data_IF_485653992165
#
_entry.id   IF_485653992165
#
_cell.length_a   1.000
_cell.length_b   1.000
_cell.length_c   1.000
_cell.angle_alpha   90.00
_cell.angle_beta   90.00
_cell.angle_gamma   90.00
#
_symmetry.space_group_name_H-M   'P 1'
#
loop_
_entity.id
_entity.type
_entity.pdbx_description
1 polymer ?
#
# COMPACT_ATOMS: atom_id res chain seq x y z
N UNK A 1 20.28 -83.17 -37.32
CA UNK A 1 20.52 -83.36 -36.16
C UNK A 1 21.50 -81.40 -35.41
N UNK A 2 21.18 -80.98 -34.55
CA UNK A 2 20.41 -80.13 -33.71
C UNK A 2 20.73 -78.90 -33.53
N UNK A 3 19.41 -78.32 -32.53
CA UNK A 3 19.91 -77.18 -32.22
C UNK A 3 20.23 -76.94 -30.71
N UNK A 4 20.54 -76.13 -30.98
CA UNK A 4 20.92 -75.51 -28.86
C UNK A 4 20.99 -74.06 -29.64
N UNK A 5 19.95 -72.62 -28.36
CA UNK A 5 19.46 -71.91 -28.47
C UNK A 5 20.28 -71.29 -27.28
N UNK A 6 20.58 -70.48 -26.81
CA UNK A 6 20.49 -69.72 -25.66
C UNK A 6 20.34 -67.94 -25.64
N UNK A 7 19.16 -67.52 -24.76
CA UNK A 7 18.36 -66.65 -24.34
C UNK A 7 18.65 -65.23 -24.09
N UNK A 8 17.84 -64.46 -24.52
CA UNK A 8 18.05 -63.24 -24.51
C UNK A 8 18.01 -62.67 -23.39
N UNK A 9 18.87 -61.43 -22.87
CA UNK A 9 19.14 -60.94 -21.73
C UNK A 9 18.71 -59.15 -22.37
N UNK A 10 17.96 -58.63 -21.45
CA UNK A 10 17.43 -57.12 -21.30
C UNK A 10 18.37 -56.01 -21.33
N UNK A 11 18.49 -54.78 -21.11
CA UNK A 11 19.19 -54.22 -20.79
C UNK A 11 18.98 -53.43 -19.60
N UNK A 12 19.56 -53.38 -18.87
CA UNK A 12 19.74 -53.13 -16.81
C UNK A 12 18.60 -52.35 -16.60
N UNK A 13 17.78 -52.59 -15.94
CA UNK A 13 16.85 -52.03 -15.15
C UNK A 13 17.81 -50.86 -14.73
N UNK A 14 16.68 -49.19 -15.02
CA UNK A 14 17.30 -48.13 -15.04
C UNK A 14 16.66 -48.02 -13.20
N UNK A 15 17.18 -48.78 -12.12
CA UNK A 15 16.38 -47.92 -11.19
C UNK A 15 16.59 -47.33 -10.42
N UNK A 16 15.75 -45.99 -10.88
CA UNK A 16 15.53 -44.33 -9.88
C UNK A 16 16.30 -44.65 -8.49
N UNK A 17 17.25 -44.28 -7.94
CA UNK A 17 17.28 -44.01 -6.54
C UNK A 17 15.67 -43.39 -6.08
N UNK A 18 14.80 -43.96 -5.18
CA UNK A 18 14.26 -43.36 -4.24
C UNK A 18 14.97 -42.94 -2.88
N UNK A 19 14.64 -41.51 -3.29
CA UNK A 19 15.52 -40.29 -2.03
C UNK A 19 15.28 -39.33 -2.32
N UNK A 20 14.78 -38.23 -3.35
CA UNK A 20 15.26 -37.32 -3.98
C UNK A 20 13.75 -36.37 -3.73
N UNK A 21 13.53 -35.59 -2.58
CA UNK A 21 12.36 -34.39 -2.58
C UNK A 21 11.76 -34.11 -3.92
N UNK A 22 10.49 -35.07 -4.28
CA UNK A 22 10.08 -34.28 -5.20
C UNK A 22 9.36 -33.21 -5.03
N UNK A 23 9.46 -32.05 -6.40
CA UNK A 23 8.73 -30.89 -5.74
C UNK A 23 7.25 -30.87 -6.25
N UNK A 24 6.59 -31.02 -5.08
CA UNK A 24 5.05 -31.26 -5.37
C UNK A 24 4.76 -29.89 -6.22
N UNK A 25 4.66 -30.55 -7.42
CA UNK A 25 3.83 -29.05 -8.38
C UNK A 25 2.52 -28.45 -7.01
N UNK A 26 2.72 -27.23 -6.56
CA UNK A 26 1.65 -26.81 -6.45
C UNK A 26 0.30 -26.87 -7.49
N UNK A 27 -0.80 -28.23 -7.24
CA UNK A 27 -2.37 -28.03 -7.24
C UNK A 27 -2.58 -25.92 -7.93
N UNK A 28 -2.60 -25.75 -9.17
CA UNK A 28 -3.31 -25.20 -9.39
C UNK A 28 -4.35 -24.91 -9.20
N UNK A 29 -4.87 -23.94 -7.68
CA UNK A 29 -6.08 -23.54 -7.60
C UNK A 29 -7.19 -22.82 -9.00
N UNK A 30 -7.70 -23.16 -9.31
CA UNK A 30 -9.05 -23.00 -10.53
C UNK A 30 -9.58 -22.25 -9.91
N UNK A 31 -9.91 -20.90 -10.99
CA UNK A 31 -10.59 -19.97 -10.98
C UNK A 31 -9.72 -18.77 -12.20
N UNK A 32 -10.12 -18.84 -13.35
CA UNK A 32 -9.39 -18.01 -14.17
C UNK A 32 -9.14 -16.66 -14.29
N UNK A 33 -9.24 -16.02 -12.73
CA UNK A 33 -9.63 -14.45 -12.65
C UNK A 33 -8.87 -14.15 -11.39
N UNK A 34 -8.24 -15.07 -11.03
CA UNK A 34 -7.49 -14.46 -9.29
C UNK A 34 -6.15 -15.38 -9.63
N UNK A 35 -5.26 -13.86 -9.09
CA UNK A 35 -4.04 -13.91 -8.84
C UNK A 35 -3.46 -14.56 -7.45
N UNK A 36 -2.14 -15.02 -7.76
CA UNK A 36 -2.23 -15.64 -6.61
C UNK A 36 -1.54 -14.32 -5.38
N UNK A 37 -1.86 -13.47 -5.50
CA UNK A 37 -1.73 -12.31 -4.25
C UNK A 37 -3.57 -12.06 -3.53
N UNK A 38 -4.41 -13.07 -3.81
CA UNK A 38 -5.74 -12.69 -3.43
C UNK A 38 -5.70 -13.00 -1.53
N UNK A 39 -5.93 -12.78 -0.69
CA UNK A 39 -6.35 -12.93 0.49
C UNK A 39 -7.95 -13.66 0.69
N UNK A 40 -7.58 -15.21 0.97
CA UNK A 40 -8.74 -15.53 1.34
C UNK A 40 -9.17 -15.40 2.72
N UNK A 41 -10.44 -14.46 2.37
CA UNK A 41 -11.15 -14.12 3.98
C UNK A 41 -11.57 -15.36 4.79
N UNK A 42 -11.95 -15.38 5.74
CA UNK A 42 -12.77 -16.39 6.87
C UNK A 42 -14.25 -15.63 6.56
N UNK A 43 -14.77 -16.93 6.81
CA UNK A 43 -16.45 -16.59 6.26
C UNK A 43 -17.08 -15.77 7.56
N UNK A 44 -17.78 -14.70 7.01
CA UNK A 44 -18.59 -13.51 7.95
C UNK A 44 -16.72 -12.74 8.53
N UNK A 45 -16.30 -12.25 7.80
CA UNK A 45 -15.03 -11.75 8.43
C UNK A 45 -15.30 -10.00 8.34
N UNK A 46 -14.87 -9.35 9.39
CA UNK A 46 -16.02 -8.39 10.06
C UNK A 46 -15.48 -7.16 8.50
N UNK A 47 -16.11 -6.02 8.19
CA UNK A 47 -16.50 -4.84 8.00
C UNK A 47 -14.97 -4.27 7.71
N UNK A 48 -14.36 -4.09 6.45
CA UNK A 48 -12.84 -3.02 6.38
C UNK A 48 -13.55 -1.70 6.33
N UNK A 49 -12.92 -1.36 6.61
CA UNK A 49 -12.94 0.73 6.94
C UNK A 49 -11.60 0.83 6.82
N UNK A 50 -11.56 1.55 5.30
CA UNK A 50 -10.56 2.46 5.28
C UNK A 50 -10.43 4.03 5.48
N UNK A 51 -9.93 4.78 6.95
CA UNK A 51 -9.61 5.92 7.21
C UNK A 51 -8.91 6.47 6.54
N UNK A 52 -9.69 7.79 6.12
CA UNK A 52 -9.16 8.84 5.06
C UNK A 52 -8.63 10.00 5.97
N UNK A 53 -7.45 10.44 6.19
CA UNK A 53 -7.03 12.19 6.47
C UNK A 53 -8.05 12.99 5.92
N UNK A 54 -8.23 13.92 6.92
CA UNK A 54 -9.29 14.88 5.97
C UNK A 54 -10.52 14.75 6.15
N UNK A 55 -11.00 16.00 4.95
CA UNK A 55 -12.55 15.41 4.37
C UNK A 55 -12.59 15.21 2.95
N UNK A 56 -14.17 15.09 3.00
CA UNK A 56 -14.03 14.34 1.40
C UNK A 56 -14.09 15.99 0.13
N UNK A 57 -15.07 16.50 0.67
CA UNK A 57 -14.35 18.12 0.34
C UNK A 57 -13.48 18.97 0.01
N UNK A 58 -12.37 18.58 1.03
CA UNK A 58 -10.64 18.34 0.86
C UNK A 58 -10.29 17.61 -0.39
N UNK A 59 -10.47 16.40 -0.92
CA UNK A 59 -10.43 15.25 -1.94
C UNK A 59 -10.57 15.78 -3.12
N UNK A 60 -9.40 15.72 -3.94
CA UNK A 60 -8.86 16.05 -4.97
C UNK A 60 -9.96 15.27 -6.30
N UNK A 61 -11.07 15.88 -7.08
CA UNK A 61 -11.27 14.49 -7.94
C UNK A 61 -10.55 14.40 -9.03
N UNK A 62 -10.41 12.92 -8.69
CA UNK A 62 -9.51 12.00 -9.74
C UNK A 62 -10.40 11.85 -11.26
N UNK A 63 -10.19 12.30 -11.71
CA UNK A 63 -11.07 12.21 -13.62
C UNK A 63 -11.80 10.98 -13.78
N UNK A 64 -13.05 10.71 -13.40
CA UNK A 64 -13.83 9.72 -13.59
C UNK A 64 -13.14 8.65 -15.20
N UNK A 65 -12.99 7.53 -15.54
CA UNK A 65 -13.21 7.04 -16.77
C UNK A 65 -14.67 7.63 -17.37
N UNK A 66 -14.97 8.17 -18.04
CA UNK A 66 -15.88 8.56 -19.35
C UNK A 66 -16.70 7.37 -19.52
N UNK A 67 -18.08 6.51 -18.51
CA UNK A 67 -18.59 5.58 -19.24
C UNK A 67 -20.15 6.48 -19.62
N UNK A 68 -20.37 5.60 -20.66
CA UNK A 68 -21.91 6.38 -21.34
C UNK A 68 -22.87 6.09 -20.80
N UNK A 69 -23.79 7.96 -20.24
CA UNK A 69 -24.69 7.43 -19.70
C UNK A 69 -25.94 7.61 -20.41
N UNK A 70 -26.70 6.08 -19.85
CA UNK A 70 -28.18 5.89 -20.17
C UNK A 70 -29.07 5.72 -19.00
N UNK A 71 -29.54 6.58 -18.98
CA UNK A 71 -31.59 6.20 -18.20
C UNK A 71 -31.66 5.93 -16.83
N UNK A 72 -32.20 6.89 -16.58
CA UNK A 72 -33.55 6.75 -16.23
C UNK A 72 -34.01 6.59 -14.06
N UNK A 73 -34.25 7.81 -13.85
CA UNK A 73 -35.37 8.10 -12.12
C UNK A 73 -35.62 6.92 -11.54
N UNK A 74 -35.35 6.88 -9.97
CA UNK A 74 -36.71 6.90 -9.00
C UNK A 74 -36.39 5.84 -8.20
N UNK A 75 -36.54 5.48 -6.96
CA UNK A 75 -35.93 4.73 -5.86
C UNK A 75 -34.79 5.03 -5.23
N UNK A 76 -34.44 5.80 -4.61
CA UNK A 76 -32.95 5.72 -3.80
C UNK A 76 -33.11 4.88 -2.93
N UNK A 77 -32.40 3.75 -3.06
CA UNK A 77 -32.16 2.34 -2.13
C UNK A 77 -31.34 3.15 -1.06
N UNK A 78 -31.42 2.58 0.38
CA UNK A 78 -30.05 3.13 1.68
C UNK A 78 -28.56 3.16 0.69
N UNK A 79 -28.15 4.07 0.44
CA UNK A 79 -26.49 4.72 0.20
C UNK A 79 -25.72 3.20 0.48
N UNK A 80 -25.55 2.19 -0.34
CA UNK A 80 -24.59 1.24 -0.26
C UNK A 80 -23.19 2.07 -0.97
N UNK A 81 -22.26 1.69 -0.93
CA UNK A 81 -20.52 2.31 -1.24
C UNK A 81 -20.69 3.13 -2.32
N UNK A 82 -21.42 4.39 -2.12
CA UNK A 82 -21.40 5.32 -2.94
C UNK A 82 -19.68 5.32 -3.81
N UNK A 83 -19.87 6.18 -4.70
CA UNK A 83 -18.34 6.25 -5.51
C UNK A 83 -17.51 7.43 -4.90
N UNK A 84 -16.78 7.27 -4.20
CA UNK A 84 -15.58 8.13 -3.69
C UNK A 84 -14.74 8.61 -4.54
N UNK A 85 -14.45 9.31 -4.72
CA UNK A 85 -13.42 9.90 -6.14
C UNK A 85 -11.81 10.28 -5.00
N UNK A 86 -11.15 10.23 -5.59
CA UNK A 86 -9.79 10.56 -5.40
C UNK A 86 -9.15 9.25 -5.17
N UNK A 87 -7.96 9.59 -4.41
CA UNK A 87 -7.12 8.37 -4.13
C UNK A 87 -7.77 7.05 -3.22
N UNK A 88 -8.53 7.57 -2.50
CA UNK A 88 -8.84 6.62 -1.12
C UNK A 88 -10.19 5.43 -2.04
N UNK A 89 -10.61 6.47 -2.86
CA UNK A 89 -11.90 5.69 -3.60
C UNK A 89 -11.38 4.35 -4.44
N UNK A 90 -9.86 4.62 -5.44
CA UNK A 90 -9.00 3.96 -6.29
C UNK A 90 -8.67 2.82 -5.27
N UNK A 91 -7.92 3.17 -4.25
CA UNK A 91 -7.61 2.02 -2.98
C UNK A 91 -8.43 0.98 -2.94
N UNK A 92 -9.72 1.68 -2.34
CA UNK A 92 -10.90 0.58 -1.85
C UNK A 92 -11.31 0.06 -3.06
N UNK A 93 -11.73 0.21 -3.75
CA UNK A 93 -11.61 -0.65 -5.38
C UNK A 93 -10.74 -1.75 -5.50
N UNK A 94 -9.48 -1.10 -5.63
CA UNK A 94 -8.29 -2.48 -5.84
C UNK A 94 -8.15 -3.50 -4.91
N UNK A 95 -8.30 -2.71 -3.85
CA UNK A 95 -8.34 -3.61 -2.61
C UNK A 95 -9.27 -4.72 -2.27
N UNK A 96 -10.69 -4.20 -2.61
CA UNK A 96 -11.78 -4.99 -2.71
C UNK A 96 -11.82 -6.31 -4.22
N UNK A 97 -11.39 -5.88 -5.21
CA UNK A 97 -11.18 -6.18 -6.03
C UNK A 97 -10.59 -7.53 -6.72
N UNK A 98 -8.92 -7.17 -6.12
CA UNK A 98 -8.12 -7.66 -6.29
C UNK A 98 -7.66 -8.54 -5.04
N UNK A 99 -7.44 -8.38 -4.26
CA UNK A 99 -7.49 -8.49 -2.70
C UNK A 99 -8.02 -9.13 -1.49
N UNK A 100 -9.40 -8.57 -1.37
CA UNK A 100 -9.72 -9.06 -0.24
C UNK A 100 -11.39 -9.62 -1.03
N UNK A 101 -11.98 -9.23 -1.82
CA UNK A 101 -13.66 -9.54 -2.74
C UNK A 101 -14.54 -9.42 -1.73
N UNK A 102 -14.03 -8.65 -0.67
CA UNK A 102 -15.22 -7.52 0.14
C UNK A 102 -15.05 -6.15 -0.25
N UNK A 103 -16.04 -5.60 0.12
CA UNK A 103 -16.44 -3.94 0.04
C UNK A 103 -15.38 -3.32 0.94
N UNK A 104 -14.66 -2.31 0.21
CA UNK A 104 -13.81 -1.46 1.26
C UNK A 104 -15.08 0.02 1.69
N UNK A 105 -15.62 -0.05 3.18
CA UNK A 105 -16.32 1.31 3.26
C UNK A 105 -15.10 2.63 3.43
N UNK A 106 -15.32 3.42 3.11
CA UNK A 106 -14.19 4.76 3.48
C UNK A 106 -14.78 5.71 4.05
N UNK A 107 -14.31 5.89 5.31
CA UNK A 107 -14.36 6.88 6.79
C UNK A 107 -13.24 7.97 6.71
N UNK A 108 -14.02 9.48 6.47
CA UNK A 108 -13.49 10.47 6.94
C UNK A 108 -12.82 10.84 7.91
N UNK A 109 -11.84 11.28 8.54
CA UNK A 109 -11.56 11.88 9.83
C UNK A 109 -11.94 13.33 10.31
N UNK A 110 -12.21 14.19 9.28
CA UNK A 110 -12.88 15.53 8.90
C UNK A 110 -14.03 15.84 8.28
N UNK A 111 -14.68 16.36 8.73
CA UNK A 111 -16.10 16.97 7.92
C UNK A 111 -16.96 15.84 8.09
N UNK A 112 -18.07 16.60 8.04
CA UNK A 112 -19.43 15.86 8.09
C UNK A 112 -20.21 14.61 7.25
N UNK A 113 -19.96 14.88 5.52
CA UNK A 113 -20.45 13.82 4.58
C UNK A 113 -19.10 12.56 4.63
N UNK A 114 -19.39 11.43 4.80
CA UNK A 114 -19.04 9.89 4.99
C UNK A 114 -18.09 9.91 5.50
N UNK A 115 -18.12 10.10 7.07
CA UNK A 115 -17.21 10.44 8.14
C UNK A 115 -16.98 9.03 8.58
N UNK A 116 -16.30 8.84 8.91
CA UNK A 116 -15.67 7.40 9.61
C UNK A 116 -16.72 7.04 11.07
N UNK A 117 -17.23 8.03 11.57
CA UNK A 117 -18.56 7.66 12.64
C UNK A 117 -19.47 7.04 11.86
N UNK A 118 -20.18 7.80 10.53
CA UNK A 118 -21.22 6.88 9.72
C UNK A 118 -20.79 5.36 9.02
N UNK A 119 -19.37 5.99 8.92
CA UNK A 119 -18.68 4.26 7.93
C UNK A 119 -18.84 3.42 9.20
N UNK A 120 -18.43 3.52 10.73
CA UNK A 120 -18.68 2.90 11.48
C UNK A 120 -20.23 2.35 12.16
N UNK A 121 -21.02 3.18 12.27
CA UNK A 121 -22.40 3.15 12.10
C UNK A 121 -22.88 1.67 10.88
N UNK A 122 -22.39 2.25 10.32
CA UNK A 122 -23.05 1.01 9.11
C UNK A 122 -22.15 -0.29 9.02
N UNK A 123 -20.99 -0.37 9.72
CA UNK A 123 -20.74 -1.35 9.44
C UNK A 123 -21.09 -2.28 10.60
N UNK A 124 -21.55 -2.02 11.90
CA UNK A 124 -22.27 -2.60 12.56
C UNK A 124 -23.64 -3.22 12.21
N UNK A 125 -24.17 -2.89 11.20
CA UNK A 125 -25.32 -3.01 10.47
C UNK A 125 -25.02 -4.59 9.61
N UNK A 126 -23.87 -4.40 9.35
CA UNK A 126 -23.30 -5.66 8.40
C UNK A 126 -22.93 -7.12 9.11
N UNK A 127 -23.93 -8.43 8.97
CA UNK A 127 -23.69 -9.76 9.44
C UNK A 127 -22.15 -10.03 8.79
N UNK A 128 -21.76 -10.27 10.66
CA UNK A 128 -20.06 -11.06 10.67
C UNK A 128 -20.95 -12.21 11.85
N UNK A 129 -19.60 -12.60 11.46
CA UNK A 129 -19.00 -14.53 12.20
C UNK A 129 -19.22 -13.73 13.83
N UNK A 130 -19.74 -14.47 14.96
CA UNK A 130 -20.04 -13.82 16.51
C UNK A 130 -18.49 -13.37 16.99
N UNK A 131 -17.66 -14.66 16.74
CA UNK A 131 -16.32 -14.48 17.09
C UNK A 131 -15.55 -13.47 16.29
N UNK A 132 -16.24 -12.74 15.34
CA UNK A 132 -15.27 -11.62 14.95
C UNK A 132 -15.36 -10.16 15.39
N UNK A 133 -14.26 -9.73 15.56
CA UNK A 133 -14.16 -7.75 16.13
C UNK A 133 -15.45 -7.68 15.03
N UNK A 134 -16.40 -6.02 15.61
CA UNK A 134 -17.27 -5.62 15.24
C UNK A 134 -16.71 -4.53 13.40
N UNK A 135 -15.74 -4.15 13.47
CA UNK A 135 -15.11 -3.86 12.65
C UNK A 135 -13.83 -3.39 12.32
N UNK A 136 -13.00 -3.39 11.15
CA UNK A 136 -11.17 -3.11 11.44
C UNK A 136 -11.28 -2.09 10.52
N UNK A 137 -10.28 -0.84 11.05
CA UNK A 137 -10.51 0.28 10.18
C UNK A 137 -9.01 0.35 10.01
N UNK A 138 -8.23 0.62 8.86
CA UNK A 138 -7.21 0.33 8.58
C UNK A 138 -7.02 2.19 8.04
N UNK A 139 -5.96 2.85 9.12
CA UNK A 139 -5.41 4.11 8.55
C UNK A 139 -4.73 4.25 7.07
N UNK A 140 -5.33 5.17 6.35
CA UNK A 140 -4.52 5.61 5.32
C UNK A 140 -3.61 6.49 5.49
N UNK A 141 -2.50 6.35 6.37
CA UNK A 141 -1.14 6.91 6.55
C UNK A 141 0.38 5.91 5.95
N UNK A 142 0.86 6.50 5.47
CA UNK A 142 2.27 5.89 5.00
C UNK A 142 3.18 6.28 6.11
N UNK A 143 3.24 6.92 7.22
CA UNK A 143 3.95 7.23 8.33
C UNK A 143 2.96 7.53 10.23
N UNK A 144 3.46 7.97 10.89
CA UNK A 144 3.37 7.71 12.12
C UNK A 144 2.82 9.30 11.77
N UNK A 145 1.80 9.96 12.46
CA UNK A 145 1.31 11.22 12.70
C UNK A 145 0.22 11.34 13.82
N UNK A 146 0.61 12.06 14.62
CA UNK A 146 0.48 11.57 16.14
C UNK A 146 -0.73 12.15 16.59
N UNK A 147 -1.24 13.44 15.22
CA UNK A 147 -2.73 13.88 15.00
C UNK A 147 -3.24 13.33 14.46
N UNK A 148 -3.20 12.62 13.73
CA UNK A 148 -4.16 11.92 13.14
C UNK A 148 -4.25 10.43 13.80
N UNK A 149 -3.70 10.26 14.40
CA UNK A 149 -3.05 8.99 14.81
C UNK A 149 -4.70 9.16 16.65
N UNK A 150 -4.53 10.63 17.09
CA UNK A 150 -5.38 11.12 17.80
C UNK A 150 -6.78 10.87 17.70
N UNK A 151 -6.93 11.78 16.06
CA UNK A 151 -8.40 12.06 15.56
C UNK A 151 -9.37 11.08 15.38
N UNK A 152 -8.10 9.32 15.06
CA UNK A 152 -8.66 8.81 14.56
C UNK A 152 -9.14 8.02 15.88
N UNK A 153 -8.38 8.11 16.98
CA UNK A 153 -8.69 7.30 18.23
C UNK A 153 -9.99 8.01 18.68
N UNK A 154 -10.06 9.23 19.03
CA UNK A 154 -11.26 9.68 19.86
C UNK A 154 -12.25 10.22 18.53
N UNK A 155 -12.19 9.73 17.35
CA UNK A 155 -13.23 9.68 16.64
C UNK A 155 -13.71 8.27 16.69
N UNK A 156 -12.61 6.95 16.75
CA UNK A 156 -13.91 5.77 17.04
C UNK A 156 -14.29 5.69 18.08
N UNK A 157 -14.01 6.40 19.51
CA UNK A 157 -14.75 5.92 21.22
C UNK A 157 -15.82 6.84 20.96
N UNK A 158 -16.03 8.31 19.96
CA UNK A 158 -17.31 9.07 20.31
C UNK A 158 -18.05 8.34 19.74
N UNK A 159 -17.99 7.45 18.46
CA UNK A 159 -19.06 6.56 17.59
C UNK A 159 -19.64 5.63 18.68
N UNK A 160 -18.94 5.14 19.30
CA UNK A 160 -19.36 4.18 20.84
C UNK A 160 -19.43 2.42 20.19
N UNK A 161 -18.93 2.60 18.96
CA UNK A 161 -19.14 1.52 18.22
C UNK A 161 -17.50 0.57 18.47
N UNK A 162 -17.71 -0.55 18.73
CA UNK A 162 -16.07 -1.52 18.95
C UNK A 162 -15.35 -1.45 17.57
N UNK A 163 -14.32 -1.06 17.05
CA UNK A 163 -13.40 -1.33 16.25
C UNK A 163 -12.44 -1.85 16.68
N UNK A 164 -11.44 -2.45 15.66
CA UNK A 164 -10.37 -2.56 15.77
C UNK A 164 -9.24 -1.95 15.08
N UNK A 165 -8.53 -0.80 15.79
CA UNK A 165 -7.54 -0.06 14.94
C UNK A 165 -6.53 -1.05 14.12
N UNK A 166 -6.00 -0.92 13.01
CA UNK A 166 -5.18 -1.42 12.16
C UNK A 166 -3.83 -0.85 12.48
N UNK A 167 -2.67 -0.99 12.08
CA UNK A 167 -1.21 -0.50 11.96
C UNK A 167 -1.11 0.65 10.88
N UNK A 168 -0.82 1.81 10.83
CA UNK A 168 -0.23 2.84 9.57
C UNK A 168 0.00 1.95 8.25
N UNK A 169 -0.13 2.24 7.44
CA UNK A 169 0.48 1.25 6.03
C UNK A 169 2.09 1.21 6.13
N UNK A 170 2.64 2.37 6.58
CA UNK A 170 4.28 2.61 6.83
C UNK A 170 5.07 2.11 8.26
N UNK A 171 6.18 1.76 8.30
CA UNK A 171 7.35 1.38 7.49
C UNK A 171 6.70 0.24 6.67
N UNK A 172 6.69 -0.32 5.28
CA UNK A 172 6.59 -1.67 5.13
C UNK A 172 7.66 -1.46 3.48
N UNK A 173 8.06 -3.02 3.02
CA UNK A 173 8.97 -2.75 1.80
C UNK A 173 8.16 -2.63 0.55
N UNK A 174 6.62 -2.73 0.28
CA UNK A 174 5.75 -2.52 -0.66
C UNK A 174 5.71 -1.38 -0.74
N UNK A 175 5.71 -0.27 -0.03
CA UNK A 175 6.13 1.50 0.12
C UNK A 175 7.12 1.69 -0.99
N UNK A 176 8.80 1.05 -0.11
CA UNK A 176 9.70 1.38 -0.83
C UNK A 176 9.99 0.67 -2.43
N UNK A 177 9.04 -0.46 -2.85
CA UNK A 177 8.60 -0.91 -3.86
C UNK A 177 7.68 0.28 -4.96
N UNK A 178 6.79 0.80 -4.32
CA UNK A 178 5.99 2.00 -5.16
C UNK A 178 6.57 3.38 -4.99
N UNK A 179 7.90 3.60 -3.97
CA UNK A 179 8.66 4.69 -4.70
C UNK A 179 9.83 4.49 -5.47
N UNK A 180 10.19 3.55 -5.85
CA UNK A 180 10.82 3.11 -6.45
C UNK A 180 9.79 2.95 -8.07
N UNK A 181 9.05 2.89 -8.17
CA UNK A 181 8.09 2.39 -9.42
C UNK A 181 8.00 4.29 -9.64
N UNK A 182 7.50 4.56 -8.68
CA UNK A 182 7.33 6.29 -9.30
C UNK A 182 8.70 7.02 -9.65
N UNK A 183 9.86 6.47 -8.81
CA UNK A 183 10.88 6.99 -9.48
C UNK A 183 11.45 6.53 -11.10
N UNK A 184 11.07 5.38 -11.13
CA UNK A 184 11.52 4.98 -12.45
C UNK A 184 10.64 5.28 -13.67
N UNK A 185 8.67 5.58 -13.04
CA UNK A 185 8.09 6.48 -14.03
C UNK A 185 8.80 7.81 -14.39
N UNK A 186 9.30 8.61 -13.78
CA UNK A 186 10.13 10.06 -13.86
C UNK A 186 11.69 9.46 -14.75
N UNK A 187 11.71 8.39 -15.01
CA UNK A 187 13.25 8.68 -15.50
C UNK A 187 14.08 8.47 -14.45
N UNK A 188 13.46 8.90 -13.35
CA UNK A 188 15.11 9.01 -11.91
C UNK A 188 15.74 7.76 -11.66
N UNK A 189 15.11 6.13 -12.09
CA UNK A 189 15.37 5.06 -11.56
C UNK A 189 15.51 3.90 -12.65
N UNK A 190 16.29 3.00 -12.61
CA UNK A 190 15.81 1.82 -13.59
C UNK A 190 14.71 1.52 -13.19
N UNK A 191 13.77 0.90 -14.21
CA UNK A 191 12.53 0.14 -14.23
C UNK A 191 12.86 -1.39 -14.24
N UNK A 192 13.65 -1.81 -14.48
CA UNK A 192 14.36 -3.42 -14.26
C UNK A 192 15.59 -3.44 -14.26
N UNK A 193 15.96 -4.54 -13.48
CA UNK A 193 17.55 -5.60 -13.51
C UNK A 193 17.74 -6.55 -15.12
N UNK A 194 17.17 -6.26 -15.39
CA UNK A 194 17.19 -6.83 -16.75
C UNK A 194 18.39 -5.86 -17.45
N UNK A 195 19.70 -6.56 -17.54
CA UNK A 195 21.34 -6.36 -17.69
C UNK A 195 21.96 -6.17 -18.88
N UNK A 196 20.85 -5.94 -19.79
CA UNK A 196 20.83 -5.78 -21.27
C UNK A 196 20.76 -4.39 -22.21
N UNK A 197 20.12 -3.27 -21.25
CA UNK A 197 19.98 -1.98 -22.04
C UNK A 197 20.63 -1.13 -21.30
N UNK A 198 21.42 -0.53 -21.84
CA UNK A 198 22.24 0.85 -20.57
C UNK A 198 21.03 1.98 -21.06
N UNK A 199 20.07 2.08 -19.96
CA UNK A 199 20.02 3.41 -19.09
C UNK A 199 20.96 4.15 -17.74
N UNK A 200 21.59 4.40 -17.42
CA UNK A 200 22.18 5.18 -16.28
C UNK A 200 21.01 5.65 -14.97
N UNK A 201 21.29 4.77 -14.27
CA UNK A 201 20.77 5.54 -13.11
C UNK A 201 20.70 6.81 -12.95
N UNK A 202 19.86 7.51 -12.98
CA UNK A 202 19.95 9.03 -13.02
C UNK A 202 20.16 9.98 -11.79
N UNK A 203 19.71 9.58 -11.26
CA UNK A 203 19.63 9.90 -9.71
C UNK A 203 21.08 8.99 -9.05
N UNK A 204 21.96 9.76 -8.56
CA UNK A 204 23.06 9.64 -7.27
C UNK A 204 22.41 9.85 -6.02
N UNK A 205 21.51 9.73 -5.50
CA UNK A 205 20.77 9.94 -4.08
C UNK A 205 19.52 10.18 -4.11
N UNK A 206 18.78 9.67 -3.63
CA UNK A 206 17.49 9.76 -3.29
C UNK A 206 16.68 10.97 -1.66
N UNK A 207 16.02 11.89 -2.15
CA UNK A 207 15.04 11.94 -0.84
C UNK A 207 13.81 11.56 -0.39
N UNK A 208 13.37 10.64 0.51
CA UNK A 208 12.03 10.37 0.62
C UNK A 208 11.64 11.30 1.56
N UNK A 209 10.40 11.92 1.13
CA UNK A 209 9.88 12.92 1.70
C UNK A 209 8.63 12.48 2.22
N UNK A 210 8.21 12.80 3.48
CA UNK A 210 7.44 12.57 4.17
C UNK A 210 6.17 13.69 4.44
N UNK A 211 4.98 13.63 4.75
CA UNK A 211 4.12 14.38 5.54
C UNK A 211 4.54 14.79 6.92
N UNK A 212 4.39 14.03 7.69
CA UNK A 212 4.74 14.56 9.30
C UNK A 212 6.05 14.81 9.73
N UNK A 213 6.06 15.17 10.93
CA UNK A 213 7.09 15.81 11.49
C UNK A 213 8.17 14.59 11.80
N UNK A 214 8.96 15.01 13.46
CA UNK A 214 10.57 13.96 12.93
C UNK A 214 10.13 12.83 13.43
N UNK A 215 8.77 11.95 13.83
CA UNK A 215 8.97 10.71 14.26
C UNK A 215 8.67 10.14 12.88
N UNK A 216 7.54 10.93 11.63
CA UNK A 216 7.38 10.32 10.44
C UNK A 216 9.03 10.08 9.81
N UNK A 217 9.85 10.99 10.10
CA UNK A 217 11.20 11.27 9.12
C UNK A 217 11.84 9.48 9.93
N UNK A 218 11.98 9.50 10.86
CA UNK A 218 12.71 8.29 11.99
C UNK A 218 11.81 7.58 11.07
N UNK A 219 10.94 6.97 11.20
CA UNK A 219 9.86 6.14 10.37
C UNK A 219 10.83 5.71 8.92
N UNK A 220 10.53 6.58 8.30
CA UNK A 220 11.00 6.80 7.01
C UNK A 220 12.29 6.68 6.79
N UNK A 221 13.37 6.42 7.24
CA UNK A 221 14.45 6.39 7.56
C UNK A 221 14.68 4.55 7.61
N UNK A 222 13.64 3.92 7.77
CA UNK A 222 13.68 2.35 7.58
C UNK A 222 13.16 2.32 6.15
N UNK A 223 12.38 2.96 5.13
CA UNK A 223 12.20 2.84 4.53
C UNK A 223 13.40 3.32 3.31
N UNK A 224 14.18 4.35 4.08
CA UNK A 224 15.54 4.89 3.43
C UNK A 224 16.75 3.79 2.99
N UNK A 225 16.27 2.73 3.99
CA UNK A 225 17.66 1.95 4.02
C UNK A 225 17.03 0.63 3.09
N UNK A 226 15.43 0.35 2.74
CA UNK A 226 14.43 -0.91 2.04
C UNK A 226 15.12 0.16 0.46
N UNK A 227 14.83 1.61 0.40
CA UNK A 227 14.47 1.94 -1.11
C UNK A 227 15.92 2.11 -1.54
N UNK A 228 16.99 2.41 -0.91
CA UNK A 228 18.45 2.18 -1.14
C UNK A 228 18.80 0.68 -1.23
N UNK A 229 18.60 0.20 -0.35
CA UNK A 229 18.80 -1.78 -1.42
C UNK A 229 19.00 -1.96 -2.82
N UNK A 230 17.25 -1.34 -3.32
CA UNK A 230 16.61 -1.49 -4.01
C UNK A 230 17.45 -0.81 -5.27
N UNK A 231 17.64 0.16 -4.99
CA UNK A 231 18.35 1.92 -6.30
C UNK A 231 19.99 1.23 -5.71
N UNK A 232 20.63 0.54 -5.34
CA UNK A 232 22.06 1.07 -4.70
C UNK A 232 22.91 2.19 -5.05
N UNK A 233 21.62 3.27 -4.59
CA UNK A 233 22.10 4.94 -3.96
C UNK A 233 21.61 5.20 -2.43
N UNK A 234 22.60 5.96 -2.25
CA UNK A 234 22.38 7.04 -0.95
C UNK A 234 20.73 7.56 -0.71
N UNK A 235 20.49 7.26 0.20
CA UNK A 235 18.71 7.70 0.65
C UNK A 235 18.63 8.25 1.56
N UNK A 236 17.92 9.23 1.97
CA UNK A 236 17.92 9.91 3.04
C UNK A 236 15.90 10.21 3.18
N UNK A 237 16.13 10.59 4.57
CA UNK A 237 14.37 10.86 5.28
C UNK A 237 14.47 12.48 5.50
N UNK A 238 13.41 13.40 5.05
CA UNK A 238 12.89 14.86 5.02
C UNK A 238 11.07 14.91 5.15
N UNK A 239 11.13 16.16 5.74
CA UNK A 239 9.76 16.27 6.15
C UNK A 239 9.44 16.94 5.44
N UNK A 240 8.11 17.25 5.01
CA UNK A 240 7.24 18.55 4.56
C UNK A 240 6.99 19.62 5.34
N UNK A 241 6.75 19.13 6.67
CA UNK A 241 6.22 20.22 7.92
C UNK A 241 7.56 20.72 8.61
N UNK A 242 7.81 22.37 8.85
CA UNK A 242 8.66 22.87 9.12
C UNK A 242 8.21 22.66 10.54
N UNK A 243 9.46 22.44 11.46
CA UNK A 243 9.23 22.30 12.54
C UNK A 243 10.51 22.11 12.96
N UNK A 244 11.05 22.42 14.66
CA UNK A 244 11.79 22.04 15.13
C UNK A 244 12.62 20.47 15.09
N UNK A 245 13.14 20.38 15.03
CA UNK A 245 14.33 18.75 14.84
C UNK A 245 13.84 18.62 13.61
N UNK A 246 12.93 18.88 12.61
CA UNK A 246 12.61 18.00 11.35
C UNK A 246 13.76 18.35 10.38
N UNK A 247 14.40 17.83 9.52
CA UNK A 247 14.77 17.66 8.40
C UNK A 247 14.21 18.17 7.03
N UNK A 248 14.78 19.38 6.45
CA UNK A 248 13.97 19.96 5.26
C UNK A 248 14.48 19.13 4.57
N UNK A 249 13.93 18.87 3.35
CA UNK A 249 14.14 18.02 1.87
C UNK A 249 15.28 19.06 1.12
N UNK A 250 15.21 20.31 1.45
CA UNK A 250 16.63 21.12 1.02
C UNK A 250 18.23 20.57 1.40
N UNK A 251 17.65 20.71 2.78
CA UNK A 251 18.55 20.31 3.76
C UNK A 251 19.48 18.55 3.43
N UNK A 252 18.38 17.87 2.93
CA UNK A 252 18.43 16.42 3.27
C UNK A 252 19.33 16.42 1.78
N UNK A 253 18.61 16.86 0.86
CA UNK A 253 19.45 17.26 -0.41
C UNK A 253 20.74 17.40 -0.46
N UNK A 254 20.76 18.65 0.35
CA UNK A 254 22.58 19.20 0.94
C UNK A 254 23.67 18.20 0.81
N UNK A 255 22.50 17.26 2.76
CA UNK A 255 23.53 16.43 2.44
C UNK A 255 23.93 15.69 1.89
N UNK A 256 23.62 14.92 1.02
CA UNK A 256 23.91 13.44 -0.07
C UNK A 256 24.47 14.68 -1.27
N UNK A 257 24.41 15.76 -1.68
CA UNK A 257 25.80 16.42 -2.30
C UNK A 257 26.98 16.12 -1.63
N UNK A 258 27.18 16.66 -0.31
CA UNK A 258 27.68 16.85 0.24
C UNK A 258 28.85 15.53 0.65
N UNK A 259 27.87 14.42 0.29
CA UNK A 259 28.48 12.79 0.25
C UNK A 259 28.94 12.61 -0.90
N UNK A 260 28.63 13.31 -2.16
CA UNK A 260 28.97 12.92 -3.37
C UNK A 260 28.03 12.68 -4.16
N UNK A 261 26.48 12.73 -4.03
CA UNK A 261 25.53 12.55 -4.77
C UNK A 261 25.75 13.42 -6.03
N UNK A 262 25.66 13.25 -7.43
CA UNK A 262 26.02 14.21 -8.29
C UNK A 262 24.30 14.92 -8.72
N UNK A 263 23.56 13.66 -8.53
CA UNK A 263 22.09 14.34 -9.18
C UNK A 263 20.97 13.56 -8.16
N UNK A 264 20.44 14.63 -7.63
CA UNK A 264 19.28 14.33 -6.32
C UNK A 264 18.47 13.99 -7.04
N UNK A 265 17.01 13.14 -6.40
CA UNK A 265 15.58 12.99 -6.81
C UNK A 265 15.35 12.95 -5.79
N UNK A 266 14.15 13.55 -5.43
CA UNK A 266 13.17 13.70 -4.46
C UNK A 266 11.87 12.82 -4.56
N UNK A 267 11.59 11.71 -3.75
CA UNK A 267 10.51 10.74 -3.59
C UNK A 267 9.50 10.93 -2.36
N UNK A 268 8.26 11.78 -3.30
CA UNK A 268 7.37 11.92 -1.99
C UNK A 268 6.45 10.73 -1.88
N UNK A 269 6.57 10.31 -0.51
CA UNK A 269 5.76 9.04 0.42
C UNK A 269 4.37 9.71 0.74
N UNK A 270 3.80 10.63 -0.23
CA UNK A 270 2.46 10.64 -0.01
C UNK A 270 1.43 10.38 -0.84
N UNK A 271 0.44 9.72 0.10
CA UNK A 271 -0.98 9.08 -0.63
C UNK A 271 -1.70 9.96 -1.61
N UNK A 272 -1.91 11.30 -0.91
CA UNK A 272 -2.68 12.49 -1.29
C UNK A 272 -3.35 13.32 -0.05
N UNK A 273 -4.77 12.72 0.87
CA UNK A 273 -5.43 13.46 1.09
C UNK A 273 -4.56 13.89 2.51
N UNK A 274 -3.67 13.27 3.13
CA UNK A 274 -2.32 13.93 4.37
C UNK A 274 -1.64 14.66 3.86
N UNK A 275 -2.10 15.76 2.96
CA UNK A 275 -0.98 16.97 2.52
C UNK A 275 -1.97 17.87 1.87
N UNK A 276 -1.07 19.23 2.60
CA UNK A 276 -1.81 20.42 1.94
C UNK A 276 -1.27 20.04 1.08
N UNK A 277 -1.94 20.79 -0.82
CA UNK A 277 -1.24 21.34 -2.06
C UNK A 277 -0.34 21.48 -2.02
N UNK A 278 -0.33 22.93 -0.69
CA UNK A 278 0.35 24.18 -0.92
C UNK A 278 1.89 23.36 -0.63
N UNK A 279 2.69 22.48 0.20
CA UNK A 279 3.06 21.65 0.65
C UNK A 279 3.81 20.83 -0.85
N UNK A 280 3.04 20.23 -1.21
CA UNK A 280 3.58 19.68 -2.54
C UNK A 280 4.32 20.77 -3.50
N UNK A 281 3.48 21.89 -3.53
CA UNK A 281 3.79 22.71 -4.50
C UNK A 281 5.17 23.27 -3.94
N UNK A 282 5.46 23.58 -2.67
CA UNK A 282 6.49 24.09 -2.32
C UNK A 282 8.10 23.19 -2.85
N UNK A 283 7.63 21.86 -2.10
CA UNK A 283 7.98 20.40 -2.96
C UNK A 283 8.38 20.62 -4.52
N UNK A 284 8.00 20.72 -5.15
CA UNK A 284 7.80 21.16 -6.72
C UNK A 284 8.62 22.48 -6.93
N UNK A 285 8.24 23.14 -6.40
CA UNK A 285 9.51 24.37 -6.55
C UNK A 285 10.97 24.48 -5.93
N UNK A 286 10.95 23.58 -5.17
CA UNK A 286 12.32 23.71 -4.75
C UNK A 286 13.27 22.66 -5.81
N UNK A 287 12.49 21.38 -6.11
CA UNK A 287 13.03 20.62 -7.05
C UNK A 287 13.53 21.38 -8.51
N UNK A 288 12.44 21.98 -9.22
CA UNK A 288 12.78 22.85 -10.07
C UNK A 288 14.22 24.12 -9.74
N UNK A 289 14.17 24.84 -8.43
CA UNK A 289 15.15 25.66 -8.15
C UNK A 289 16.40 25.10 -8.17
N UNK A 290 16.71 23.76 -7.94
CA UNK A 290 17.81 23.51 -7.28
C UNK A 290 18.37 22.45 -8.61
N UNK A 291 17.77 22.00 -9.61
CA UNK A 291 17.72 21.12 -10.80
C UNK A 291 17.67 19.56 -10.17
N UNK A 292 16.85 19.16 -9.33
CA UNK A 292 16.66 18.06 -8.41
C UNK A 292 15.45 17.37 -9.73
N UNK A 293 15.54 16.00 -9.49
CA UNK A 293 14.72 14.91 -9.64
C UNK A 293 13.21 14.79 -9.12
N UNK A 294 12.12 15.11 -9.81
CA UNK A 294 10.98 14.84 -8.60
C UNK A 294 10.02 13.51 -9.26
N UNK A 295 9.86 12.79 -8.31
CA UNK A 295 8.82 11.93 -8.56
C UNK A 295 7.31 12.37 -8.42
N UNK A 296 6.66 11.44 -8.98
CA UNK A 296 4.96 11.57 -8.66
C UNK A 296 4.75 11.21 -7.01
N UNK A 297 3.68 11.53 -6.22
CA UNK A 297 3.46 10.96 -5.23
C UNK A 297 2.88 9.41 -5.49
N UNK A 298 3.18 8.43 -3.97
CA UNK A 298 1.98 7.38 -4.50
C UNK A 298 1.18 7.52 -4.86
N UNK A 299 0.28 8.51 -4.36
CA UNK A 299 -1.57 7.83 -4.79
C UNK A 299 -2.14 6.74 -4.58
N UNK A 300 -2.97 7.00 -5.61
CA UNK A 300 -3.76 5.36 -5.65
C UNK A 300 -2.54 4.32 -5.70
N UNK A 301 -1.29 4.41 -5.55
CA UNK A 301 -0.50 3.42 -6.34
C UNK A 301 -1.35 1.92 -6.12
N UNK A 302 -0.76 1.09 -7.06
CA UNK A 302 -1.78 -0.31 -6.70
C UNK A 302 -0.77 -1.32 -5.27
N UNK A 303 0.00 -1.28 -5.65
CA UNK A 303 0.53 -1.78 -4.64
C UNK A 303 0.17 -1.35 -3.06
N UNK A 304 -0.21 -0.17 -2.65
CA UNK A 304 -0.75 0.33 -1.50
C UNK A 304 -2.43 -0.35 -1.18
N UNK A 305 -3.14 -1.08 -2.05
CA UNK A 305 -4.39 -1.63 -1.93
C UNK A 305 -3.78 -3.10 -1.73
N UNK A 306 -2.74 -3.61 -1.68
CA UNK A 306 -2.10 -4.81 -1.18
C UNK A 306 -1.77 -4.64 0.21
N UNK A 307 -1.04 -3.60 0.55
CA UNK A 307 -1.05 -3.43 1.99
C UNK A 307 -1.90 -2.88 2.57
N UNK A 308 -2.88 -2.62 2.45
CA UNK A 308 -4.56 -2.62 2.97
C UNK A 308 -4.71 -3.75 3.37
N UNK A 309 -5.00 -4.56 2.33
CA UNK A 309 -5.16 -5.62 2.67
C UNK A 309 -4.41 -6.53 3.47
N UNK A 310 -3.22 -6.80 3.26
CA UNK A 310 -2.27 -7.15 4.30
C UNK A 310 -2.84 -6.38 6.07
N UNK A 311 -2.53 -5.26 6.38
CA UNK A 311 -2.69 -4.32 7.62
C UNK A 311 -4.10 -4.83 7.89
N UNK A 312 -5.29 -5.40 7.15
CA UNK A 312 -6.54 -5.98 7.42
C UNK A 312 -6.19 -6.83 7.74
N UNK A 313 -5.59 -8.77 7.55
CA UNK A 313 -5.33 -9.69 7.54
C UNK A 313 -4.63 -9.71 9.31
N UNK A 314 -3.46 -8.84 9.25
CA UNK A 314 -2.90 -8.57 10.55
C UNK A 314 -3.18 -8.06 11.63
N UNK A 315 -4.40 -7.58 11.31
CA UNK A 315 -5.46 -6.84 12.26
C UNK A 315 -5.94 -8.04 12.97
N UNK A 316 -6.82 -8.71 12.12
CA UNK A 316 -7.66 -9.92 12.39
C UNK A 316 -7.00 -11.05 12.61
N UNK A 317 -5.43 -11.42 12.70
CA UNK A 317 -4.53 -12.30 13.06
C UNK A 317 -4.27 -12.06 13.96
N UNK A 318 -4.15 -10.87 15.00
CA UNK A 318 -4.04 -10.01 16.19
C UNK A 318 -4.94 -10.70 17.07
N UNK A 319 -6.45 -10.22 16.75
CA UNK A 319 -7.67 -10.45 17.76
C UNK A 319 -7.92 -11.62 17.82
N UNK A 320 -7.74 -12.12 16.95
CA UNK A 320 -8.03 -13.97 16.97
C UNK A 320 -7.08 -14.65 17.63
N UNK A 321 -5.56 -13.99 17.79
CA UNK A 321 -4.27 -14.88 18.78
C UNK A 321 -4.99 -13.78 20.38
N UNK A 322 -5.60 -12.94 20.37
CA UNK A 322 -5.87 -12.45 21.87
C UNK A 322 -6.93 -13.36 22.25
N UNK A 323 -7.96 -12.99 21.48
CA UNK A 323 -9.15 -14.29 22.14
C UNK A 323 -9.02 -15.66 22.06
N UNK A 324 -7.64 -16.49 21.72
CA UNK A 324 -7.79 -17.76 21.85
C UNK A 324 -6.19 -18.01 22.95
N UNK A 325 -5.89 -16.79 23.26
CA UNK A 325 -4.58 -16.53 25.09
C UNK A 325 -5.61 -16.55 26.03
N UNK A 326 -6.80 -16.12 26.03
CA UNK A 326 -7.50 -15.45 27.30
C UNK A 326 -8.73 -16.84 27.66
#
# INVERSE_FOLDING_TARGET
MPAVTPDSEAPPDNTIPEGLPTRRRRSRRGGRHRGAESFVLPPGAPPLILAVPGSLEAASPVAAPELPSDSVTGIVPPVGPGVVTGEAGALALLTEHVHTGQPVTIGYLEGSAASLGQALAYAATVERAPEMPPAVVVPMVTAPDPRIDRTLRETVQASGMAAVIAEPLGPHPLIAQALHERLAEAGLARADRIRLMTTVTVAGGVVIVVPGGPAAVQDAEVGAVLLASRLAVPVAAASLEDGPGSISPAEAAARLRASGATHVAFAPQVIGPEVDPAQMAALSKLAADTGAGLAAPLGAHPVLAHLIALRYVEALERVLREAEGQ
#
